data_IF_535798856017
#
_entry.id   IF_535798856017
#
_cell.length_a   1.000
_cell.length_b   1.000
_cell.length_c   1.000
_cell.angle_alpha   90.00
_cell.angle_beta   90.00
_cell.angle_gamma   90.00
#
_symmetry.space_group_name_H-M   'P 1'
#
loop_
_entity.id
_entity.type
_entity.pdbx_description
1 polymer ?
#
# COMPACT_ATOMS: atom_id res chain seq x y z
N UNK A 1 22.53 -12.87 -15.27
CA UNK A 1 21.60 -14.32 -15.38
C UNK A 1 20.57 -14.14 -13.91
N UNK A 2 20.28 -12.90 -13.49
CA UNK A 2 19.29 -12.85 -12.55
C UNK A 2 17.91 -12.79 -12.21
N UNK A 3 17.61 -11.99 -13.55
CA UNK A 3 16.34 -11.16 -14.08
C UNK A 3 14.86 -12.47 -13.56
N UNK A 4 15.43 -13.59 -13.90
CA UNK A 4 14.59 -14.98 -13.57
C UNK A 4 14.38 -15.26 -12.33
N UNK A 5 15.36 -15.03 -11.48
CA UNK A 5 15.45 -15.55 -9.85
C UNK A 5 14.03 -14.80 -9.33
N UNK A 6 14.35 -13.05 -9.41
CA UNK A 6 13.57 -12.44 -8.81
C UNK A 6 12.00 -12.06 -9.50
N UNK A 7 11.73 -12.22 -10.72
CA UNK A 7 10.43 -12.65 -11.22
C UNK A 7 9.85 -13.64 -10.56
N UNK A 8 10.42 -15.06 -10.26
CA UNK A 8 10.10 -16.29 -10.28
C UNK A 8 9.85 -16.23 -8.35
N UNK A 9 10.17 -15.22 -7.55
CA UNK A 9 10.36 -15.05 -6.43
C UNK A 9 8.80 -14.16 -6.13
N UNK A 10 8.70 -12.67 -7.03
CA UNK A 10 7.97 -12.08 -6.86
C UNK A 10 6.34 -13.21 -7.43
N UNK A 11 6.34 -14.07 -8.28
CA UNK A 11 5.30 -15.26 -8.76
C UNK A 11 5.27 -15.95 -7.62
N UNK A 12 5.97 -16.59 -6.90
CA UNK A 12 5.87 -17.44 -5.79
C UNK A 12 5.15 -16.57 -4.46
N UNK A 13 5.82 -15.56 -3.74
CA UNK A 13 5.26 -14.67 -3.33
C UNK A 13 3.54 -14.43 -3.34
N UNK A 14 3.31 -13.74 -4.93
CA UNK A 14 1.90 -13.38 -5.20
C UNK A 14 1.47 -14.36 -5.28
N UNK A 15 1.58 -15.79 -5.50
CA UNK A 15 0.37 -16.84 -5.55
C UNK A 15 0.00 -17.43 -4.03
N UNK A 16 1.13 -16.98 -2.91
CA UNK A 16 0.49 -17.18 -1.59
C UNK A 16 -0.21 -16.39 -0.61
N UNK A 17 -0.12 -15.11 -1.48
CA UNK A 17 -1.26 -14.08 -1.10
C UNK A 17 -2.44 -13.88 -1.52
N UNK A 18 -2.41 -14.36 -2.92
CA UNK A 18 -3.53 -14.26 -3.76
C UNK A 18 -4.21 -15.60 -3.71
N UNK A 19 -3.83 -16.85 -3.77
CA UNK A 19 -4.04 -18.04 -3.98
C UNK A 19 -4.85 -18.66 -2.22
N UNK A 20 -4.61 -18.14 -1.00
CA UNK A 20 -4.93 -18.72 -0.05
C UNK A 20 -4.51 -20.18 0.50
N UNK A 21 -3.44 -20.92 -0.41
CA UNK A 21 -3.15 -21.93 -0.11
C UNK A 21 -1.88 -21.38 1.25
N UNK A 22 -1.85 -22.74 1.74
CA UNK A 22 -0.62 -22.52 2.90
C UNK A 22 0.72 -22.99 2.17
N UNK A 23 1.28 -22.29 2.98
CA UNK A 23 2.90 -21.97 2.34
C UNK A 23 3.63 -23.75 2.04
N UNK A 24 3.51 -24.19 2.64
CA UNK A 24 4.16 -25.66 2.44
C UNK A 24 3.47 -26.36 1.39
N UNK A 25 2.23 -26.13 1.04
CA UNK A 25 1.66 -26.59 -0.40
C UNK A 25 2.26 -25.82 -1.50
N UNK A 26 2.63 -24.63 -1.54
CA UNK A 26 2.68 -23.35 -2.74
C UNK A 26 4.31 -23.66 -2.66
N UNK A 27 5.30 -24.12 -1.51
CA UNK A 27 6.92 -24.48 -1.48
C UNK A 27 6.79 -25.77 -2.27
N UNK A 28 6.37 -26.82 -1.95
CA UNK A 28 5.76 -28.61 -2.58
C UNK A 28 5.71 -28.31 -3.99
N UNK A 29 4.94 -27.28 -4.65
CA UNK A 29 4.16 -27.13 -5.62
C UNK A 29 5.23 -26.51 -7.28
N UNK A 30 6.13 -25.43 -6.13
CA UNK A 30 7.03 -24.64 -6.80
C UNK A 30 8.61 -25.52 -6.59
N UNK A 31 8.83 -26.50 -6.15
CA UNK A 31 10.28 -27.40 -5.99
C UNK A 31 11.01 -26.73 -5.28
N UNK A 32 10.41 -25.47 -4.09
CA UNK A 32 11.25 -25.41 -3.08
C UNK A 32 11.11 -25.35 -1.79
N UNK A 33 12.50 -25.10 -1.34
CA UNK A 33 12.27 -25.36 0.29
C UNK A 33 11.24 -24.18 0.97
N UNK A 34 10.66 -24.47 1.91
CA UNK A 34 9.87 -24.11 2.68
C UNK A 34 10.39 -23.15 3.43
N UNK A 35 11.29 -23.14 3.73
CA UNK A 35 12.46 -22.06 4.34
C UNK A 35 12.69 -20.41 3.85
N UNK A 36 13.13 -21.01 2.43
CA UNK A 36 13.22 -20.02 1.00
C UNK A 36 12.31 -19.18 0.76
N UNK A 37 10.65 -20.17 1.13
CA UNK A 37 9.57 -19.27 0.16
C UNK A 37 9.23 -18.66 1.63
N UNK A 38 9.22 -18.79 3.04
CA UNK A 38 9.38 -17.99 4.00
C UNK A 38 10.13 -16.81 4.51
N UNK A 39 11.52 -16.86 3.92
CA UNK A 39 12.11 -15.65 3.86
C UNK A 39 11.74 -14.56 2.91
N UNK A 40 11.50 -15.24 1.21
CA UNK A 40 11.17 -14.29 0.64
C UNK A 40 10.03 -13.72 1.17
N UNK A 41 8.61 -14.00 2.10
CA UNK A 41 7.95 -13.32 2.10
C UNK A 41 8.03 -12.04 3.52
N UNK A 42 8.62 -12.74 3.96
CA UNK A 42 9.16 -11.85 5.56
C UNK A 42 10.10 -10.74 4.63
N UNK A 43 10.78 -10.80 3.64
CA UNK A 43 11.81 -9.79 3.18
C UNK A 43 10.67 -8.80 2.69
N UNK A 44 9.99 -9.40 1.50
CA UNK A 44 9.00 -8.83 1.01
C UNK A 44 8.15 -7.64 2.07
N UNK A 45 7.41 -8.44 3.27
CA UNK A 45 6.64 -7.72 3.93
C UNK A 45 7.89 -6.35 4.45
N UNK A 46 8.80 -6.74 4.45
CA UNK A 46 9.82 -5.67 5.28
C UNK A 46 10.14 -4.69 4.11
N UNK A 47 10.20 -5.01 3.13
CA UNK A 47 10.28 -3.57 1.50
C UNK A 47 8.79 -3.03 1.67
N UNK A 48 7.61 -3.95 1.63
CA UNK A 48 6.40 -3.41 1.57
C UNK A 48 6.04 -2.18 3.09
N UNK A 49 6.74 -2.71 3.79
CA UNK A 49 6.90 -2.02 5.50
C UNK A 49 7.26 -0.72 5.13
N UNK A 50 8.25 -0.58 4.78
CA UNK A 50 9.56 0.56 4.35
C UNK A 50 8.56 1.29 3.37
N UNK A 51 7.90 1.12 2.83
CA UNK A 51 7.26 1.41 1.42
C UNK A 51 5.53 1.37 1.74
N UNK A 52 5.32 1.79 2.58
CA UNK A 52 3.85 2.25 3.00
C UNK A 52 3.03 3.41 2.77
N UNK A 53 2.47 3.07 1.53
CA UNK A 53 2.00 4.51 1.00
C UNK A 53 0.76 4.78 2.29
N UNK A 54 0.34 4.37 3.18
CA UNK A 54 -0.25 5.09 4.23
C UNK A 54 0.45 5.98 5.06
N UNK A 55 1.99 5.43 5.27
CA UNK A 55 2.85 6.50 6.21
C UNK A 55 3.01 7.69 5.05
N UNK A 56 3.10 7.63 3.89
CA UNK A 56 3.58 8.56 3.02
C UNK A 56 2.16 9.67 2.60
N UNK A 57 1.09 8.55 2.49
CA UNK A 57 0.30 9.62 2.46
C UNK A 57 -0.55 10.27 3.55
N UNK A 58 -0.17 9.72 4.77
CA UNK A 58 -0.83 10.58 5.93
C UNK A 58 0.33 11.62 6.02
N UNK A 59 1.41 11.65 5.95
CA UNK A 59 2.76 12.75 6.02
C UNK A 59 2.36 13.99 4.44
N UNK A 60 1.85 13.53 3.61
CA UNK A 60 1.33 14.06 2.76
C UNK A 60 0.29 14.86 3.20
N UNK A 61 -0.75 14.06 3.19
CA UNK A 61 -2.22 14.90 4.26
C UNK A 61 -1.88 15.80 5.34
N UNK A 62 -1.18 15.68 5.98
CA UNK A 62 -0.62 16.58 7.12
C UNK A 62 -0.53 17.81 6.04
N UNK A 63 1.17 17.77 5.27
CA UNK A 63 1.66 18.57 4.52
C UNK A 63 0.03 19.38 3.55
N UNK A 64 -0.66 18.85 3.12
CA UNK A 64 -2.29 19.40 2.26
C UNK A 64 -2.41 19.92 3.38
N UNK A 65 -3.08 19.61 4.51
CA UNK A 65 -3.52 20.25 5.93
C UNK A 65 -3.22 21.89 6.39
N UNK A 66 -1.88 21.66 6.17
CA UNK A 66 -1.34 23.08 6.33
C UNK A 66 -1.14 24.16 5.39
N UNK A 67 -1.11 23.56 3.98
CA UNK A 67 -1.04 24.21 2.85
C UNK A 67 -2.68 24.79 2.70
N UNK A 68 -3.58 23.87 2.81
CA UNK A 68 -5.00 24.33 2.69
C UNK A 68 -5.58 25.42 3.56
N UNK A 69 -5.09 24.75 4.27
CA UNK A 69 -4.88 26.67 5.96
C UNK A 69 -4.63 27.74 5.73
N UNK A 70 -3.98 28.08 4.30
CA UNK A 70 -3.72 29.56 3.86
C UNK A 70 -4.73 29.73 3.08
N UNK A 71 -5.54 28.56 2.39
CA UNK A 71 -6.22 29.29 1.31
C UNK A 71 -7.59 29.74 1.51
N UNK A 72 -7.87 29.12 2.77
CA UNK A 72 -9.10 29.42 4.01
C UNK A 72 -9.70 31.13 3.91
N UNK A 73 -8.32 31.48 4.55
CA UNK A 73 -8.89 32.97 4.61
C UNK A 73 -8.86 33.94 3.48
N UNK A 74 -8.91 33.50 2.02
CA UNK A 74 -9.21 34.53 0.84
C UNK A 74 -10.49 33.99 0.14
N UNK A 75 -10.86 32.82 0.77
CA UNK A 75 -12.28 32.82 -0.15
C UNK A 75 -13.70 31.79 0.64
N UNK A 76 -14.06 32.59 1.65
CA UNK A 76 -15.25 32.29 3.04
C UNK A 76 -16.19 31.95 2.49
N UNK A 77 -16.62 31.42 1.13
CA UNK A 77 -18.15 31.39 0.30
C UNK A 77 -17.62 29.93 -0.29
N UNK A 78 -16.51 29.40 -0.76
CA UNK A 78 -16.39 28.19 -0.86
C UNK A 78 -16.35 27.14 0.19
N UNK A 79 -15.63 27.64 1.59
CA UNK A 79 -15.51 27.10 2.98
C UNK A 79 -16.70 26.49 2.94
N UNK A 80 -17.40 27.15 3.10
CA UNK A 80 -18.99 26.79 3.56
C UNK A 80 -19.87 25.42 3.16
N UNK A 81 -19.49 25.17 1.66
CA UNK A 81 -20.15 24.48 1.01
C UNK A 81 -19.14 23.09 0.73
N UNK A 82 -18.07 23.00 0.94
CA UNK A 82 -17.26 21.59 1.35
C UNK A 82 -17.37 20.97 3.03
N UNK A 83 -17.75 21.73 3.88
CA UNK A 83 -18.06 21.25 5.17
C UNK A 83 -19.51 21.28 5.31
N UNK A 84 -20.51 21.56 4.51
CA UNK A 84 -21.99 21.45 4.67
C UNK A 84 -22.18 20.89 3.21
N UNK A 85 -21.99 19.51 2.62
CA UNK A 85 -22.65 19.58 1.63
C UNK A 85 -23.95 19.67 0.73
N UNK A 86 -24.94 19.53 2.09
CA UNK A 86 -26.41 19.60 1.82
C UNK A 86 -27.02 20.87 1.91
N UNK A 87 -26.47 22.14 2.05
CA UNK A 87 -26.77 23.96 2.93
C UNK A 87 -27.32 24.62 1.49
N UNK A 88 -26.78 24.27 0.01
CA UNK A 88 -26.40 24.62 -1.06
C UNK A 88 -28.65 24.45 -1.70
N UNK A 89 -29.01 23.89 -0.76
CA UNK A 89 -30.28 23.36 -1.35
C UNK A 89 -31.70 24.00 -0.09
N UNK A 90 -31.73 24.89 0.18
CA UNK A 90 -32.94 25.54 0.21
C UNK A 90 -33.38 26.86 0.33
#
# INVERSE_FOLDING_TARGET
MIKHSEEFQREAIRIVLTSGLPRKRVAADLGISLSTLTRWISLHRQENLSVSPDTDLALENERLRLESRVLWEEYPSWASAISHPFSVFS
#
